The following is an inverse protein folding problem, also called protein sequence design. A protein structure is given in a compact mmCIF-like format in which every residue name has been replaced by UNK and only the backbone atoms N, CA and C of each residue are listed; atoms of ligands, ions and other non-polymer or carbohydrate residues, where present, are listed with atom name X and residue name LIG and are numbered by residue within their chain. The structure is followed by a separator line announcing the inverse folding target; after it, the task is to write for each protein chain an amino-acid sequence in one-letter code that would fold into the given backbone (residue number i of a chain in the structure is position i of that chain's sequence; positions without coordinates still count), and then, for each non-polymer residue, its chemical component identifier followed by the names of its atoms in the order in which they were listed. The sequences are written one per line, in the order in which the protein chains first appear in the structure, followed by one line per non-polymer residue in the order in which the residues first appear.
data_IF_445168474557
#
_entry.id   IF_445168474557
#
_cell.length_a   1.000
_cell.length_b   1.000
_cell.length_c   1.000
_cell.angle_alpha   90.00
_cell.angle_beta   90.00
_cell.angle_gamma   90.00
#
_symmetry.space_group_name_H-M   'P 1'
#
loop_
_entity.id
_entity.type
_entity.pdbx_description
1 polymer ?
#
# COMPACT_ATOMS: atom_id res chain seq x y z
N UNK A 1 35.65 68.46 11.12
CA UNK A 1 35.17 68.30 9.52
C UNK A 1 35.54 68.00 8.84
N UNK A 2 35.36 66.28 8.73
CA UNK A 2 35.73 65.59 7.08
C UNK A 2 35.07 64.41 7.24
N UNK A 3 34.37 64.52 6.41
CA UNK A 3 34.15 63.11 5.75
C UNK A 3 34.44 62.26 4.75
N UNK A 4 34.15 61.43 4.72
CA UNK A 4 34.76 60.62 3.58
C UNK A 4 33.53 59.65 3.35
N UNK A 5 33.05 59.19 2.26
CA UNK A 5 31.93 58.88 2.05
C UNK A 5 32.37 57.18 1.08
N UNK A 6 32.00 56.17 1.17
CA UNK A 6 32.95 54.76 0.73
C UNK A 6 31.90 53.75 0.16
N UNK A 7 31.38 54.16 -0.98
CA UNK A 7 31.01 53.67 -2.01
C UNK A 7 30.27 52.19 -1.48
N UNK A 8 28.77 52.22 -2.21
CA UNK A 8 28.10 51.11 -1.94
C UNK A 8 28.08 50.39 -3.08
N UNK A 9 28.26 48.62 -3.40
CA UNK A 9 27.77 48.01 -4.30
C UNK A 9 27.09 46.89 -3.56
N UNK A 10 25.81 47.07 -4.11
CA UNK A 10 24.83 45.93 -3.76
C UNK A 10 24.83 45.30 -4.97
N UNK A 11 25.05 43.81 -5.15
CA UNK A 11 25.16 43.21 -5.79
C UNK A 11 24.25 42.19 -5.19
N UNK A 12 22.82 42.02 -5.80
CA UNK A 12 22.00 41.59 -5.39
C UNK A 12 22.63 39.57 -6.42
N UNK A 13 22.46 38.49 -5.41
CA UNK A 13 22.89 37.53 -5.42
C UNK A 13 21.52 36.84 -6.31
N UNK A 14 21.71 36.94 -7.08
CA UNK A 14 20.43 35.99 -7.90
C UNK A 14 21.13 34.85 -7.41
N UNK A 15 20.60 34.04 -6.66
CA UNK A 15 20.27 32.60 -6.41
C UNK A 15 19.60 32.14 -7.57
N UNK A 16 20.74 31.18 -8.21
CA UNK A 16 20.17 30.33 -9.27
C UNK A 16 19.71 29.34 -8.98
N UNK A 17 18.27 28.69 -8.92
CA UNK A 17 17.83 27.61 -8.38
C UNK A 17 18.45 26.55 -9.07
N UNK A 18 18.52 25.13 -7.73
CA UNK A 18 19.49 24.66 -8.41
C UNK A 18 18.34 23.26 -9.60
N UNK A 19 18.87 23.12 -10.76
CA UNK A 19 18.14 22.35 -11.58
C UNK A 19 17.54 21.17 -10.91
N UNK A 20 16.10 20.81 -10.84
CA UNK A 20 15.83 19.68 -10.88
C UNK A 20 16.66 18.49 -10.95
N UNK A 21 16.91 17.62 -9.36
CA UNK A 21 17.53 16.69 -9.41
C UNK A 21 16.98 15.98 -10.08
N UNK A 22 17.89 15.61 -10.99
CA UNK A 22 17.38 13.95 -11.22
C UNK A 22 16.94 12.81 -10.13
N UNK A 23 16.16 12.64 -9.69
CA UNK A 23 15.52 11.72 -8.35
C UNK A 23 16.22 10.24 -9.03
N UNK A 24 17.72 9.73 -8.35
CA UNK A 24 17.67 8.63 -8.49
C UNK A 24 16.81 7.24 -8.83
N UNK A 25 17.22 6.69 -9.52
CA UNK A 25 16.38 5.59 -9.85
C UNK A 25 16.37 4.88 -8.23
N UNK A 26 14.89 4.22 -7.84
CA UNK A 26 14.93 3.51 -7.29
C UNK A 26 15.34 2.29 -6.88
N UNK A 27 16.64 1.71 -5.63
CA UNK A 27 16.80 0.79 -5.38
C UNK A 27 15.93 -0.51 -4.49
N UNK A 28 14.83 -0.03 -4.33
CA UNK A 28 13.93 -0.51 -2.95
C UNK A 28 12.60 0.28 -2.89
N UNK A 29 11.15 -0.74 -3.64
CA UNK A 29 10.31 -0.13 -3.27
C UNK A 29 9.53 -0.48 -2.20
N UNK A 30 8.96 0.20 -1.42
CA UNK A 30 8.06 -0.17 -0.33
C UNK A 30 6.91 0.42 -1.06
N UNK A 31 5.69 -1.13 -1.65
CA UNK A 31 4.57 -0.57 -2.17
C UNK A 31 3.48 -0.66 -0.85
N UNK A 32 2.00 -0.69 -1.07
CA UNK A 32 1.14 -1.06 -0.21
C UNK A 32 -0.42 -0.78 -1.19
N UNK A 33 -1.19 -1.96 -1.32
CA UNK A 33 -2.37 -2.10 -1.92
C UNK A 33 -3.72 -1.87 -1.01
N UNK A 34 -4.65 -1.75 -1.79
CA UNK A 34 -5.58 -2.19 -0.73
C UNK A 34 -6.12 -3.29 -0.38
N UNK A 35 -6.07 -4.37 -1.45
CA UNK A 35 -6.27 -5.77 -2.45
C UNK A 35 -5.07 -6.38 -3.43
N UNK A 36 -4.92 -7.78 -3.59
CA UNK A 36 -4.65 -8.48 -4.08
C UNK A 36 -4.55 -8.41 -5.79
N UNK A 37 -6.00 -8.01 -6.32
CA UNK A 37 -6.52 -7.78 -7.28
C UNK A 37 -5.53 -6.34 -8.14
N UNK A 38 -5.32 -5.40 -7.13
CA UNK A 38 -4.70 -4.42 -8.05
C UNK A 38 -3.28 -4.55 -8.61
N UNK A 39 -2.50 -5.94 -7.82
CA UNK A 39 -1.40 -6.42 -8.58
C UNK A 39 -1.87 -7.59 -9.93
N UNK A 40 -2.60 -8.26 -9.38
CA UNK A 40 -3.04 -9.32 -10.58
C UNK A 40 -3.74 -8.73 -11.30
N UNK A 41 -4.61 -8.07 -12.05
CA UNK A 41 -4.89 -7.58 -12.86
C UNK A 41 -4.32 -7.83 -13.84
N UNK A 42 -5.30 -7.76 -15.73
CA UNK A 42 -4.30 -7.53 -16.47
C UNK A 42 -3.86 -6.05 -16.77
N UNK A 43 -2.75 -5.87 -16.96
CA UNK A 43 -2.11 -4.72 -17.36
C UNK A 43 -1.92 -3.56 -16.10
N UNK A 44 -2.33 -4.12 -15.09
CA UNK A 44 -1.46 -3.24 -13.78
C UNK A 44 -0.63 -2.62 -13.72
N UNK A 45 -1.07 -1.22 -13.59
CA UNK A 45 0.44 -0.58 -13.33
C UNK A 45 1.31 -1.05 -12.27
N UNK A 46 0.78 -1.29 -11.29
CA UNK A 46 1.64 -1.88 -10.24
C UNK A 46 2.85 -2.84 -10.60
N UNK A 47 2.05 -4.05 -10.94
CA UNK A 47 2.94 -5.17 -11.99
C UNK A 47 3.89 -4.47 -12.37
N UNK A 48 3.37 -3.70 -13.53
CA UNK A 48 4.56 -3.10 -14.51
C UNK A 48 5.38 -2.23 -13.32
N UNK A 49 5.54 -1.53 -12.31
CA UNK A 49 6.23 -0.73 -11.47
C UNK A 49 7.13 -1.72 -10.19
N UNK A 50 6.52 -2.67 -10.11
CA UNK A 50 7.45 -4.09 -9.48
C UNK A 50 8.00 -4.61 -10.10
N UNK A 51 8.03 -5.15 -11.34
CA UNK A 51 8.77 -5.58 -12.09
C UNK A 51 9.83 -5.36 -12.07
N UNK A 52 10.13 -3.76 -11.98
CA UNK A 52 11.46 -3.10 -12.24
C UNK A 52 12.47 -3.39 -11.44
N UNK A 53 12.22 -4.14 -10.01
CA UNK A 53 13.19 -3.95 -8.81
C UNK A 53 13.13 -4.60 -7.59
N UNK A 54 13.46 -4.60 -6.76
CA UNK A 54 12.91 -5.24 -5.08
C UNK A 54 11.92 -4.13 -4.43
N UNK A 55 11.29 -5.06 -4.55
CA UNK A 55 9.32 -4.51 -4.10
C UNK A 55 9.21 -5.54 -3.01
N UNK A 56 9.08 -4.80 -1.39
CA UNK A 56 8.10 -5.08 -0.50
C UNK A 56 6.66 -4.93 -0.65
N UNK A 57 5.53 -5.41 -0.74
CA UNK A 57 4.75 -4.93 -1.41
C UNK A 57 3.51 -5.45 -0.39
N UNK A 58 3.04 -4.59 0.98
CA UNK A 58 1.74 -4.46 1.37
C UNK A 58 0.79 -4.72 1.19
N UNK A 59 -0.19 -5.78 1.20
CA UNK A 59 -2.02 -5.64 1.21
C UNK A 59 -2.37 -5.86 2.29
N UNK A 60 -3.38 -4.51 2.17
CA UNK A 60 -3.95 -4.30 3.41
C UNK A 60 -5.37 -5.42 3.68
N UNK A 61 -6.05 -5.61 2.36
CA UNK A 61 -7.15 -6.82 2.80
C UNK A 61 -7.00 -7.72 1.89
N UNK A 62 -6.83 -8.65 2.14
CA UNK A 62 -7.98 -10.02 1.09
C UNK A 62 -9.04 -9.90 0.51
N UNK A 63 -9.32 -10.07 -0.54
CA UNK A 63 -10.35 -9.99 -1.10
C UNK A 63 -11.12 -11.14 -0.77
N UNK A 64 -11.89 -11.01 0.42
CA UNK A 64 -12.92 -12.43 1.07
C UNK A 64 -14.20 -11.66 0.09
N UNK A 65 -14.31 -13.02 -0.20
CA UNK A 65 -15.85 -12.85 -1.01
C UNK A 65 -16.86 -12.20 -0.18
N UNK A 66 -17.43 -11.43 -1.26
CA UNK A 66 -18.46 -9.95 -0.98
C UNK A 66 -19.96 -11.75 -0.91
N UNK A 67 -19.79 -12.60 -1.34
CA UNK A 67 -20.65 -13.22 -0.42
C UNK A 67 -20.96 -13.65 1.07
N UNK A 68 -22.74 -13.69 1.46
CA UNK A 68 -22.78 -13.46 3.03
C UNK A 68 -21.79 -14.69 3.61
N UNK A 69 -20.70 -14.62 4.19
CA UNK A 69 -20.19 -15.22 5.31
C UNK A 69 -21.56 -15.19 6.09
N UNK A 70 -22.42 -16.50 5.74
CA UNK A 70 -23.70 -16.83 6.89
C UNK A 70 -23.29 -17.05 8.28
N UNK A 71 -23.33 -16.21 8.98
CA UNK A 71 -22.74 -16.10 10.26
C UNK A 71 -24.20 -17.01 10.64
N UNK A 72 -24.13 -18.64 10.61
CA UNK A 72 -25.41 -19.42 11.50
C UNK A 72 -25.39 -18.78 12.66
N UNK A 73 -26.44 -17.60 12.65
CA UNK A 73 -26.49 -16.77 14.10
C UNK A 73 -28.12 -17.66 14.83
N UNK A 74 -28.61 -18.27 13.72
CA UNK A 74 -29.67 -19.15 14.69
C UNK A 74 -29.41 -21.13 13.96
N UNK A 75 -28.47 -21.18 15.44
CA UNK A 75 -28.65 -22.97 15.76
C UNK A 75 -28.13 -22.73 17.23
N UNK A 76 -29.08 -23.08 17.82
CA UNK A 76 -29.05 -22.79 19.75
C UNK A 76 -29.12 -24.52 19.94
N UNK A 77 -28.14 -25.44 19.82
CA UNK A 77 -28.37 -26.43 20.53
C UNK A 77 -28.25 -26.10 21.99
N UNK A 78 -29.60 -26.65 22.68
CA UNK A 78 -29.63 -27.19 24.64
C UNK A 78 -27.91 -27.80 24.17
N UNK A 79 -27.61 -27.09 24.70
CA UNK A 79 -26.06 -28.06 25.53
C UNK A 79 -26.33 -28.61 26.40
N UNK A 80 -26.52 -29.84 26.82
CA UNK A 80 -26.20 -30.86 28.21
C UNK A 80 -25.80 -31.70 27.44
N UNK A 81 -24.53 -31.88 26.95
CA UNK A 81 -23.36 -32.86 26.80
C UNK A 81 -21.94 -32.66 26.53
N UNK A 82 -21.01 -33.22 27.60
CA UNK A 82 -19.72 -32.92 27.17
C UNK A 82 -19.11 -34.05 26.02
N UNK A 83 -18.35 -33.58 25.65
CA UNK A 83 -17.05 -34.46 24.46
C UNK A 83 -17.76 -33.85 22.93
N UNK A 84 -16.84 -32.66 22.03
CA UNK A 84 -16.61 -33.07 21.19
C UNK A 84 -15.88 -32.20 20.36
N UNK A 85 -14.87 -32.10 19.89
CA UNK A 85 -14.15 -31.33 18.74
C UNK A 85 -14.10 -30.04 18.58
N UNK A 86 -12.71 -29.56 18.89
CA UNK A 86 -12.55 -27.95 18.82
C UNK A 86 -12.75 -27.77 17.41
N UNK A 87 -13.48 -27.50 16.43
CA UNK A 87 -13.57 -27.01 15.21
C UNK A 87 -12.94 -25.74 15.01
N UNK A 88 -11.88 -25.53 15.39
CA UNK A 88 -10.70 -24.34 15.15
C UNK A 88 -11.45 -23.90 13.58
N UNK A 89 -12.32 -23.13 13.51
CA UNK A 89 -12.75 -22.79 12.15
C UNK A 89 -11.23 -21.73 11.52
N UNK A 90 -10.49 -22.71 10.52
CA UNK A 90 -9.23 -22.72 9.94
C UNK A 90 -9.54 -21.46 9.22
N UNK A 91 -8.67 -20.01 9.56
CA UNK A 91 -8.96 -18.78 8.89
C UNK A 91 -8.78 -19.10 7.20
N UNK A 92 -9.62 -19.13 6.73
CA UNK A 92 -9.82 -19.25 4.98
C UNK A 92 -8.55 -19.69 4.19
N UNK A 93 -7.46 -20.46 4.63
CA UNK A 93 -6.13 -21.19 3.80
C UNK A 93 -6.06 -21.48 2.15
N UNK A 94 -7.14 -21.78 2.19
CA UNK A 94 -7.00 -22.13 0.59
C UNK A 94 -7.36 -20.65 -0.04
N UNK A 95 -8.23 -19.41 -0.02
CA UNK A 95 -8.19 -18.32 -0.53
C UNK A 95 -6.54 -17.76 -0.58
N UNK A 96 -5.81 -18.05 0.51
CA UNK A 96 -4.36 -17.51 0.82
C UNK A 96 -3.66 -18.05 -0.02
N UNK A 97 -3.84 -19.36 -0.71
CA UNK A 97 -2.72 -20.23 -1.26
C UNK A 97 -3.55 -20.33 -2.79
N UNK A 98 -4.37 -19.65 -3.22
CA UNK A 98 -4.85 -19.23 -4.40
C UNK A 98 -4.60 -17.67 -4.83
N UNK A 99 -4.42 -16.92 -3.76
CA UNK A 99 -4.15 -15.35 -4.12
C UNK A 99 -2.08 -15.64 -4.33
N UNK A 100 -1.55 -16.67 -3.60
CA UNK A 100 -0.23 -16.81 -3.86
C UNK A 100 0.08 -17.11 -5.14
N UNK A 101 -0.40 -18.45 -5.44
CA UNK A 101 -0.22 -18.99 -6.79
C UNK A 101 -0.10 -17.97 -8.02
N UNK A 102 -1.64 -17.50 -7.82
CA UNK A 102 -1.59 -16.14 -8.50
C UNK A 102 -0.39 -15.23 -8.66
N UNK A 103 0.18 -14.84 -7.71
CA UNK A 103 0.97 -13.87 -7.53
C UNK A 103 2.50 -14.45 -8.03
N UNK A 104 2.88 -15.81 -7.86
CA UNK A 104 3.94 -16.58 -8.20
C UNK A 104 3.70 -16.84 -9.77
N UNK A 105 2.38 -16.54 -10.60
CA UNK A 105 2.52 -16.79 -11.64
C UNK A 105 2.84 -15.47 -12.89
N UNK A 106 2.99 -14.19 -11.83
CA UNK A 106 3.27 -13.34 -12.28
C UNK A 106 5.07 -12.87 -12.89
N UNK A 107 5.74 -13.97 -12.28
CA UNK A 107 7.13 -14.12 -12.59
C UNK A 107 7.94 -12.79 -11.35
N UNK A 108 7.43 -12.31 -10.76
CA UNK A 108 8.43 -11.07 -10.35
C UNK A 108 9.17 -11.61 -9.18
N UNK A 109 10.64 -12.01 -9.66
CA UNK A 109 11.43 -12.72 -8.55
C UNK A 109 12.09 -11.36 -7.67
N UNK A 110 11.84 -9.71 -7.60
CA UNK A 110 12.04 -9.05 -6.83
C UNK A 110 10.96 -8.59 -5.85
N UNK A 111 9.62 -9.21 -5.98
CA UNK A 111 8.34 -9.00 -5.09
C UNK A 111 8.63 -10.42 -4.33
N UNK A 112 8.56 -8.95 -2.66
CA UNK A 112 8.19 -9.50 -1.33
C UNK A 112 6.77 -9.61 -1.08
N UNK A 113 5.92 -10.48 -0.88
CA UNK A 113 4.33 -10.07 -0.74
C UNK A 113 4.42 -10.05 0.87
N UNK A 114 3.73 -9.53 1.66
CA UNK A 114 3.22 -9.30 2.66
C UNK A 114 1.99 -9.13 2.95
N UNK A 115 1.07 -9.64 3.75
CA UNK A 115 -0.13 -9.38 4.20
C UNK A 115 -0.75 -9.04 5.38
N UNK A 116 -2.07 -8.11 5.75
CA UNK A 116 -2.10 -7.39 7.09
C UNK A 116 -2.99 -7.89 7.25
N UNK A 117 -4.49 -8.74 5.96
CA UNK A 117 -5.33 -9.34 6.58
C UNK A 117 -6.08 -8.46 7.46
N UNK A 118 -6.31 -7.16 7.54
CA UNK A 118 -7.52 -6.18 7.67
C UNK A 118 -9.01 -7.00 6.50
N UNK A 119 -10.04 -6.13 7.76
CA UNK A 119 -11.39 -6.35 7.02
C UNK A 119 -11.57 -5.88 6.29
N UNK A 120 -12.63 -5.86 4.70
CA UNK A 120 -12.57 -4.80 3.78
C UNK A 120 -14.14 -4.83 4.20
N UNK A 121 -14.41 -3.01 3.96
CA UNK A 121 -14.11 -2.10 3.58
C UNK A 121 -13.27 -1.88 4.56
N UNK A 122 -11.99 -0.86 4.59
CA UNK A 122 -10.94 -0.76 5.86
C UNK A 122 -11.70 0.35 6.66
N UNK A 123 -11.40 0.65 7.92
CA UNK A 123 -12.15 0.64 8.98
C UNK A 123 -11.47 2.36 9.04
N UNK A 124 -12.07 3.23 10.04
CA UNK A 124 -11.14 4.24 11.02
C UNK A 124 -9.91 3.74 11.57
N UNK A 125 -9.82 2.78 11.97
CA UNK A 125 -9.12 2.75 12.66
C UNK A 125 -7.52 1.67 11.78
N UNK A 126 -7.87 1.53 10.81
CA UNK A 126 -7.06 0.47 10.05
C UNK A 126 -5.62 1.51 9.38
N UNK A 127 -6.07 2.43 10.02
CA UNK A 127 -4.77 3.52 9.16
C UNK A 127 -3.48 3.49 10.14
N UNK A 128 -4.01 3.16 11.67
CA UNK A 128 -2.47 2.82 12.33
C UNK A 128 -1.79 1.73 11.82
N UNK A 129 -2.56 0.73 12.26
CA UNK A 129 -2.04 -0.79 11.56
C UNK A 129 -1.34 -1.01 10.45
N UNK A 130 -1.55 -0.10 9.31
CA UNK A 130 -1.34 0.25 7.72
C UNK A 130 0.19 1.01 7.94
N UNK A 131 0.39 2.15 8.77
CA UNK A 131 1.39 2.90 9.16
C UNK A 131 2.35 1.92 10.07
N UNK A 132 1.92 1.16 11.07
CA UNK A 132 2.65 0.18 11.61
C UNK A 132 3.37 -0.61 10.96
N UNK A 133 2.28 -1.65 10.12
CA UNK A 133 3.00 -2.54 9.15
C UNK A 133 4.19 -1.93 7.80
N UNK A 134 3.82 -0.78 7.52
CA UNK A 134 4.70 -0.04 6.69
C UNK A 134 5.55 0.51 6.94
N UNK A 135 5.96 0.48 8.28
CA UNK A 135 7.09 1.20 9.13
C UNK A 135 8.12 -0.06 9.53
N UNK A 136 7.48 -1.46 9.37
CA UNK A 136 8.23 -2.80 9.68
C UNK A 136 9.17 -2.52 8.86
N UNK A 137 8.21 -2.51 7.20
CA UNK A 137 8.73 -2.93 5.54
C UNK A 137 9.47 -1.44 5.91
N UNK A 138 9.94 -1.07 5.91
CA UNK A 138 10.84 0.42 5.92
C UNK A 138 11.81 -0.37 6.72
N UNK A 139 11.65 -0.22 7.89
CA UNK A 139 12.66 -0.80 8.81
C UNK A 139 13.51 0.97 9.32
N UNK A 140 14.46 0.70 10.19
CA UNK A 140 14.91 1.92 11.04
C UNK A 140 15.80 1.92 10.65
N UNK A 141 16.21 3.53 9.71
CA UNK A 141 17.02 4.35 9.05
C UNK A 141 17.34 3.48 7.48
N UNK A 142 16.07 3.93 6.67
CA UNK A 142 16.51 3.06 5.26
C UNK A 142 17.29 3.52 4.72
N UNK A 143 17.87 3.00 3.64
CA UNK A 143 18.63 3.00 3.10
C UNK A 143 18.50 4.37 2.18
N UNK A 144 19.60 4.88 1.10
CA UNK A 144 19.20 6.00 0.33
C UNK A 144 18.85 4.75 -1.01
N UNK A 145 17.85 5.50 -1.53
CA UNK A 145 17.33 5.16 -2.81
C UNK A 145 15.39 4.37 -2.77
N UNK A 146 15.36 4.30 -1.34
CA UNK A 146 13.85 3.38 -1.06
C UNK A 146 12.94 4.16 -1.53
N UNK A 147 11.75 4.27 -1.64
CA UNK A 147 10.51 4.69 -2.50
C UNK A 147 9.55 4.56 -1.91
N UNK A 148 8.72 4.83 -1.66
CA UNK A 148 7.21 4.55 -0.95
C UNK A 148 6.29 4.19 -2.15
N UNK A 149 5.57 3.47 -2.31
CA UNK A 149 4.89 3.73 -3.56
C UNK A 149 2.98 3.42 -3.48
N UNK A 150 2.44 4.15 -3.39
CA UNK A 150 0.85 3.99 -3.12
C UNK A 150 -0.18 4.17 -4.26
N UNK A 151 -1.36 3.89 -4.11
CA UNK A 151 -2.29 4.62 -5.16
C UNK A 151 -2.56 5.65 -5.47
N UNK A 152 -3.13 5.97 -7.08
CA UNK A 152 -3.79 7.29 -6.81
C UNK A 152 -4.62 7.89 -5.91
N UNK A 153 -5.01 8.63 -5.61
CA UNK A 153 -5.75 8.70 -4.13
C UNK A 153 -7.22 9.16 -5.33
N UNK A 154 -8.50 8.42 -4.58
CA UNK A 154 -9.68 8.17 -5.18
C UNK A 154 -10.75 8.61 -4.04
N UNK A 155 -11.24 9.80 -4.08
CA UNK A 155 -11.78 10.33 -3.29
C UNK A 155 -13.60 9.59 -3.17
N UNK A 156 -13.88 8.60 -3.89
CA UNK A 156 -15.20 7.86 -3.80
C UNK A 156 -15.04 6.41 -2.67
N UNK A 157 -13.56 6.21 -2.55
CA UNK A 157 -13.24 4.67 -2.16
C UNK A 157 -12.35 5.43 -0.98
N UNK A 158 -13.06 4.94 0.16
CA UNK A 158 -12.83 5.01 1.65
C UNK A 158 -11.74 3.65 2.14
N UNK A 159 -11.59 2.99 1.95
CA UNK A 159 -10.08 2.14 1.65
C UNK A 159 -8.87 2.56 1.12
N UNK A 160 -9.28 3.24 -0.20
CA UNK A 160 -8.13 3.82 -0.51
C UNK A 160 -7.39 5.10 -0.26
N UNK A 161 -9.15 5.78 0.73
CA UNK A 161 -8.15 7.03 1.46
C UNK A 161 -7.10 7.04 2.34
N UNK A 162 -8.11 5.70 3.48
CA UNK A 162 -6.73 5.29 4.76
C UNK A 162 -5.49 4.39 4.00
N UNK A 163 -5.04 3.71 2.40
CA UNK A 163 -4.22 3.65 2.57
C UNK A 163 -2.96 4.52 1.76
N UNK A 164 -3.88 5.71 1.33
CA UNK A 164 -3.07 6.73 0.58
C UNK A 164 -2.63 7.44 1.92
N UNK A 165 -3.37 8.20 3.21
CA UNK A 165 -3.18 8.65 4.28
C UNK A 165 -1.81 7.90 4.98
N UNK A 166 -2.05 6.39 4.96
CA UNK A 166 -0.81 5.88 5.39
C UNK A 166 0.33 6.15 4.51
N UNK A 167 0.33 5.83 3.62
CA UNK A 167 1.82 5.56 2.74
C UNK A 167 2.04 7.53 2.77
N UNK A 168 1.44 8.68 2.77
CA UNK A 168 1.79 10.07 2.73
C UNK A 168 2.90 9.96 4.55
N UNK A 169 2.15 9.81 5.49
CA UNK A 169 2.58 9.45 6.45
C UNK A 169 3.73 8.88 6.81
N UNK A 170 3.76 7.85 6.23
CA UNK A 170 5.16 7.17 5.97
C UNK A 170 6.20 7.86 5.28
N UNK A 171 5.79 8.56 3.93
CA UNK A 171 6.76 8.85 2.95
C UNK A 171 7.34 10.11 4.15
N UNK A 172 6.32 10.55 4.98
CA UNK A 172 6.53 12.13 5.05
C UNK A 172 7.44 11.85 6.88
N UNK A 173 7.10 10.83 7.92
CA UNK A 173 8.18 10.38 8.86
C UNK A 173 9.32 9.97 8.44
N UNK A 174 9.83 9.30 7.70
CA UNK A 174 10.80 8.11 6.89
C UNK A 174 11.76 9.44 5.69
N UNK A 175 11.07 10.59 5.39
CA UNK A 175 11.87 11.32 4.24
C UNK A 175 12.00 10.74 2.65
N UNK A 176 10.70 9.75 2.99
CA UNK A 176 11.11 8.90 1.21
C UNK A 176 10.41 9.45 0.39
N UNK A 177 10.56 9.40 -1.09
CA UNK A 177 10.25 9.88 -2.20
C UNK A 177 8.62 8.97 -2.53
N UNK A 178 7.46 9.83 -2.34
CA UNK A 178 6.42 9.09 -2.50
C UNK A 178 6.00 9.10 -4.03
N UNK A 179 5.60 7.45 -4.73
CA UNK A 179 5.71 7.60 -5.98
C UNK A 179 3.55 6.92 -5.89
N UNK A 180 3.00 7.63 -7.44
CA UNK A 180 1.75 6.79 -7.31
C UNK A 180 1.77 5.89 -8.73
N UNK A 181 0.69 5.35 -8.02
CA UNK A 181 0.14 3.98 -9.52
C UNK A 181 -1.41 4.03 -9.62
N UNK A 182 -2.13 3.96 -10.83
CA UNK A 182 -3.51 3.93 -11.44
C UNK A 182 -3.61 2.59 -11.13
N UNK A 183 -4.93 2.79 -10.29
CA UNK A 183 -6.05 1.22 -10.27
C UNK A 183 -6.88 1.00 -11.63
N UNK A 184 -6.79 0.07 -11.83
CA UNK A 184 -8.05 0.21 -13.04
C UNK A 184 -9.43 -0.13 -12.31
N UNK A 185 -9.93 1.22 -12.48
CA UNK A 185 -11.52 1.05 -12.13
C UNK A 185 -11.85 -0.46 -12.57
N UNK A 186 -12.84 -0.77 -12.06
CA UNK A 186 -13.96 -2.17 -12.01
C UNK A 186 -14.88 -1.98 -13.05
N UNK A 187 -14.72 -1.69 -14.41
CA UNK A 187 -16.09 -1.73 -15.28
C UNK A 187 -16.71 -2.97 -15.11
N UNK A 188 -17.57 -2.50 -14.22
CA UNK A 188 -18.75 -3.53 -14.03
C UNK A 188 -19.93 -3.76 -15.79
N UNK A 189 -19.62 -4.94 -16.32
CA UNK A 189 -20.52 -4.92 -17.31
C UNK A 189 -21.50 -5.60 -16.98
N UNK A 190 -22.59 -4.59 -16.95
CA UNK A 190 -24.00 -5.20 -16.52
C UNK A 190 -23.93 -6.71 -17.71
N UNK A 191 -23.87 -7.41 -16.48
CA UNK A 191 -25.19 -8.75 -17.10
C UNK A 191 -26.54 -8.24 -18.23
N UNK A 192 -26.04 -8.56 -19.53
CA UNK A 192 -27.07 -8.46 -20.50
C UNK A 192 -27.87 -9.58 -19.96
N UNK A 193 -29.12 -9.23 -19.29
CA UNK A 193 -30.62 -10.28 -19.03
C UNK A 193 -30.90 -10.50 -21.05
#
# INVERSE_FOLDING_TARGET
MVAVPGIGVSGAVIAIPPAPSRRPAPTRLVAIAVSPMELLRPESELARLVAGGVTDLLVASEDGSTGPRITSYFDYPDYDDEDEDDESTEPDRRGLDEVQAAVDRLDLPGLRLHRLGLRAPLGPDSEADLVAAMSELVGFDPEPGVYCLAPVPAPAEPSRAAVVRAAQRIAQIYGLPLLRYRCLELSVVPDSA
#
